data_IF_878332059314
#
_entry.id   IF_878332059314
#
_cell.length_a   1.000
_cell.length_b   1.000
_cell.length_c   1.000
_cell.angle_alpha   90.00
_cell.angle_beta   90.00
_cell.angle_gamma   90.00
#
_symmetry.space_group_name_H-M   'P 1'
#
loop_
_entity.id
_entity.type
_entity.pdbx_description
1 polymer ?
#
# COMPACT_ATOMS: atom_id res chain seq x y z
N UNK A 1 28.57 11.42 1.45
CA UNK A 1 28.84 10.49 2.49
C UNK A 1 27.08 10.18 3.15
N UNK A 2 27.33 11.49 3.98
CA UNK A 2 26.12 12.09 4.67
C UNK A 2 25.06 12.42 4.55
N UNK A 3 25.21 13.10 3.17
CA UNK A 3 23.55 13.46 2.79
C UNK A 3 22.06 12.11 2.03
N UNK A 4 23.52 11.19 1.32
CA UNK A 4 23.23 10.18 0.96
C UNK A 4 22.29 9.23 2.23
N UNK A 5 22.89 9.24 3.09
CA UNK A 5 22.52 8.46 4.41
C UNK A 5 21.13 9.12 4.93
N UNK A 6 21.32 10.46 5.34
CA UNK A 6 19.78 10.70 5.44
C UNK A 6 18.68 10.68 4.87
N UNK A 7 19.08 10.57 3.16
CA UNK A 7 18.06 10.61 2.43
C UNK A 7 17.26 9.56 2.40
N UNK A 8 18.44 7.99 2.63
CA UNK A 8 18.20 7.11 2.51
C UNK A 8 17.00 6.72 3.89
N UNK A 9 17.51 6.70 5.09
CA UNK A 9 16.85 7.02 5.84
C UNK A 9 15.67 7.89 5.95
N UNK A 10 15.05 9.09 5.93
CA UNK A 10 13.74 9.48 5.34
C UNK A 10 13.11 8.54 4.24
N UNK A 11 13.74 8.13 3.47
CA UNK A 11 12.80 7.30 2.85
C UNK A 11 12.51 5.71 3.15
N UNK A 12 13.45 5.49 4.12
CA UNK A 12 12.95 3.81 5.15
C UNK A 12 11.65 4.51 5.79
N UNK A 13 11.67 5.78 6.77
CA UNK A 13 11.10 5.86 7.26
C UNK A 13 9.62 6.56 6.76
N UNK A 14 9.40 7.06 5.70
CA UNK A 14 8.07 7.44 4.80
C UNK A 14 7.41 6.59 4.49
N UNK A 15 8.35 5.18 3.85
CA UNK A 15 8.00 4.00 3.35
C UNK A 15 7.42 3.14 4.43
N UNK A 16 7.64 2.78 5.99
CA UNK A 16 7.40 2.23 7.18
C UNK A 16 5.81 2.98 7.59
N UNK A 17 5.72 4.27 7.29
CA UNK A 17 4.30 4.95 7.88
C UNK A 17 3.84 4.31 6.81
N UNK A 18 3.58 4.28 5.85
CA UNK A 18 2.83 3.86 4.46
C UNK A 18 2.72 2.65 4.71
N UNK A 19 3.65 1.67 5.20
CA UNK A 19 2.69 0.46 5.32
C UNK A 19 1.57 0.15 5.59
N UNK A 20 1.00 1.10 6.76
CA UNK A 20 -0.30 1.12 7.35
C UNK A 20 -1.61 0.84 5.97
N UNK A 21 -1.55 1.86 5.40
CA UNK A 21 -2.09 2.20 4.04
C UNK A 21 -2.60 1.25 3.34
N UNK A 22 -1.74 0.05 3.29
CA UNK A 22 -2.11 -1.34 2.20
C UNK A 22 -2.68 -2.17 3.39
N UNK A 23 -2.84 -1.82 4.65
CA UNK A 23 -3.04 -2.75 5.60
C UNK A 23 -2.32 -4.34 5.95
N UNK A 24 -2.91 -5.34 5.93
CA UNK A 24 -2.33 -6.20 6.38
C UNK A 24 -2.08 -7.62 4.81
N UNK A 25 -2.54 -6.78 4.01
CA UNK A 25 -2.34 -8.04 2.78
C UNK A 25 -1.58 -6.94 1.76
N UNK A 26 -0.89 -6.33 1.95
CA UNK A 26 0.14 -5.66 1.10
C UNK A 26 1.14 -6.57 -0.26
N UNK A 27 1.75 -7.53 0.64
CA UNK A 27 2.21 -8.51 -0.27
C UNK A 27 0.62 -9.82 -1.35
N UNK A 28 -0.03 -9.76 -0.87
CA UNK A 28 -1.12 -10.06 -1.66
C UNK A 28 -1.26 -8.91 -2.60
N UNK A 29 -1.20 -7.69 -2.72
CA UNK A 29 -1.02 -6.95 -4.14
C UNK A 29 0.46 -6.94 -4.83
N UNK A 30 1.53 -8.10 -4.37
CA UNK A 30 2.79 -7.77 -5.32
C UNK A 30 3.50 -6.44 -4.68
N UNK A 31 3.10 -6.06 -3.27
CA UNK A 31 3.58 -4.69 -3.43
C UNK A 31 4.62 -4.46 -2.25
N UNK A 32 5.64 -5.39 -2.21
CA UNK A 32 6.54 -5.81 -1.42
C UNK A 32 7.36 -4.89 -0.81
N UNK A 33 7.43 -3.22 -1.79
CA UNK A 33 7.98 -1.91 -0.97
C UNK A 33 7.31 -1.43 -1.58
N UNK A 34 7.33 -0.06 -0.56
CA UNK A 34 6.69 1.18 -0.83
C UNK A 34 7.77 2.45 -1.06
N UNK A 35 7.47 2.90 -2.45
CA UNK A 35 8.33 3.96 -3.53
C UNK A 35 8.30 5.28 -2.65
N UNK A 36 7.60 5.60 -1.63
CA UNK A 36 6.95 7.00 -1.24
C UNK A 36 8.82 7.82 -0.84
N UNK A 37 9.11 8.45 -1.96
CA UNK A 37 10.34 8.92 -2.06
C UNK A 37 10.16 10.64 -1.72
N UNK A 38 8.94 11.79 -2.00
CA UNK A 38 8.93 12.54 -2.06
C UNK A 38 7.26 13.02 -1.82
N UNK A 39 6.79 14.22 -1.63
CA UNK A 39 5.23 14.33 -1.22
C UNK A 39 4.27 13.46 -2.06
N UNK A 40 4.66 14.02 -3.55
CA UNK A 40 3.19 13.44 -4.30
C UNK A 40 3.42 11.97 -4.88
N UNK A 41 4.65 11.17 -4.40
CA UNK A 41 5.07 9.85 -4.19
C UNK A 41 4.23 9.67 -2.96
N UNK A 42 3.95 9.90 -2.25
CA UNK A 42 3.60 9.75 -0.55
C UNK A 42 1.65 9.72 -1.07
N UNK A 43 1.26 10.86 -1.21
CA UNK A 43 0.48 10.74 -2.30
C UNK A 43 -0.44 10.14 -2.36
N UNK A 44 0.43 9.49 -3.96
CA UNK A 44 0.23 8.14 -4.72
C UNK A 44 -0.54 7.05 -4.37
N UNK A 45 0.51 6.69 -3.08
CA UNK A 45 0.78 5.49 -2.14
C UNK A 45 -0.03 5.43 -1.82
N UNK A 46 -0.66 6.58 -0.65
CA UNK A 46 -1.91 6.72 -0.05
C UNK A 46 -3.15 6.41 -0.34
N UNK A 47 -3.22 7.00 -1.38
CA UNK A 47 -4.51 6.58 -2.61
C UNK A 47 -4.51 5.58 -3.04
N UNK A 48 -3.38 4.64 -3.41
CA UNK A 48 -3.47 3.16 -4.30
C UNK A 48 -3.80 2.76 -3.02
N UNK A 49 -3.03 2.22 -1.73
CA UNK A 49 -3.24 1.40 -0.90
C UNK A 49 -5.05 1.60 -0.17
N UNK A 50 -5.20 2.21 -0.06
CA UNK A 50 -6.87 2.65 0.01
C UNK A 50 -7.51 2.07 -0.69
N UNK A 51 -7.13 2.39 -2.01
CA UNK A 51 -8.31 1.59 -3.44
C UNK A 51 -8.34 0.35 -3.44
N UNK A 52 -6.73 0.12 -3.44
CA UNK A 52 -6.29 -1.52 -3.62
C UNK A 52 -7.43 -2.32 -2.33
N UNK A 53 -7.26 -1.45 -0.97
CA UNK A 53 -7.75 -2.80 0.01
C UNK A 53 -9.19 -2.92 -0.37
N UNK A 54 -9.96 -1.44 -0.76
CA UNK A 54 -11.13 -1.53 -0.90
C UNK A 54 -11.73 -2.79 -1.84
N UNK A 55 -10.94 -2.47 -3.06
CA UNK A 55 -11.34 -3.05 -4.32
C UNK A 55 -11.24 -4.81 -3.96
N UNK A 56 -10.40 -5.66 -2.86
CA UNK A 56 -10.38 -6.58 -2.51
C UNK A 56 -11.27 -6.91 -1.72
N UNK A 57 -11.73 -6.59 -0.61
CA UNK A 57 -12.88 -6.32 0.17
C UNK A 57 -13.80 -6.60 -0.89
N UNK A 58 -14.13 -5.97 -2.50
CA UNK A 58 -15.37 -5.65 -2.38
C UNK A 58 -15.64 -7.19 -3.51
N UNK A 59 -14.13 -7.50 -4.26
CA UNK A 59 -14.45 -8.67 -5.44
C UNK A 59 -14.66 -9.94 -3.87
N UNK A 60 -14.19 -10.34 -2.52
CA UNK A 60 -14.10 -11.30 -1.62
C UNK A 60 -16.14 -11.00 -1.35
N UNK A 61 -16.93 -10.00 -1.26
CA UNK A 61 -17.62 -9.71 -0.77
C UNK A 61 -18.68 -9.95 -1.89
N UNK A 62 -18.18 -10.09 -3.30
CA UNK A 62 -19.00 -10.46 -4.53
C UNK A 62 -19.08 -12.34 -4.73
N UNK A 63 -17.87 -12.46 -5.08
CA UNK A 63 -17.44 -13.91 -4.92
C UNK A 63 -18.27 -14.42 -3.82
N UNK A 64 -18.28 -13.87 -2.29
CA UNK A 64 -19.43 -14.81 -1.30
C UNK A 64 -20.89 -14.27 -1.97
N UNK A 65 -21.26 -13.72 -2.11
CA UNK A 65 -22.45 -13.47 -2.98
C UNK A 65 -22.88 -14.91 -3.98
N UNK A 66 -22.13 -14.35 -5.17
CA UNK A 66 -22.31 -15.63 -6.12
C UNK A 66 -22.40 -17.32 -5.51
N UNK A 67 -21.64 -17.18 -4.80
CA UNK A 67 -21.32 -19.17 -4.51
C UNK A 67 -22.65 -19.36 -3.72
N UNK A 68 -23.09 -18.34 -2.66
CA UNK A 68 -23.97 -18.59 -1.95
C UNK A 68 -26.06 -18.89 -3.24
N UNK A 69 -25.87 -17.83 -4.12
CA UNK A 69 -26.84 -17.63 -5.13
C UNK A 69 -26.66 -18.99 -6.11
N UNK A 70 -25.66 -19.64 -6.29
CA UNK A 70 -25.60 -21.00 -6.87
C UNK A 70 -25.82 -22.33 -5.61
#
# INVERSE_FOLDING_TARGET
PLRKVLRSELSKERATRLEGSFGTQKQHYSLSRIKARNRKTEILWIFFGIHTANAILIIEKIRNKTAKAA
#
